data_IF_618585252275
#
_entry.id   IF_618585252275
#
_cell.length_a   1.000
_cell.length_b   1.000
_cell.length_c   1.000
_cell.angle_alpha   90.00
_cell.angle_beta   90.00
_cell.angle_gamma   90.00
#
_symmetry.space_group_name_H-M   'P 1'
#
loop_
_entity.id
_entity.type
_entity.pdbx_description
1 polymer ?
#
# COMPACT_ATOMS: atom_id res chain seq x y z
N UNK A 1 -2.48 -14.52 8.80
CA UNK A 1 -2.40 -14.78 7.33
C UNK A 1 -3.95 -14.12 6.83
N UNK A 2 -4.16 -13.01 7.12
CA UNK A 2 -5.78 -12.49 5.80
C UNK A 2 -5.19 -12.95 4.57
N UNK A 3 -5.21 -14.10 4.14
CA UNK A 3 -5.34 -14.58 3.07
C UNK A 3 -6.93 -14.81 2.11
N UNK A 4 -7.03 -13.63 1.35
CA UNK A 4 -8.55 -14.11 0.51
C UNK A 4 -8.28 -15.40 -0.07
N UNK A 5 -8.59 -16.20 0.77
CA UNK A 5 -8.89 -17.64 0.08
C UNK A 5 -10.19 -17.89 -0.87
N UNK A 6 -9.63 -17.43 -2.62
CA UNK A 6 -11.08 -17.82 -3.40
C UNK A 6 -10.89 -19.27 -3.15
N UNK A 7 -12.32 -19.40 -3.21
CA UNK A 7 -12.78 -20.64 -2.96
C UNK A 7 -13.45 -20.86 -4.56
N UNK A 8 -13.64 -19.92 -5.48
CA UNK A 8 -14.19 -20.46 -6.62
C UNK A 8 -12.77 -20.77 -7.88
N UNK A 9 -12.12 -20.18 -7.63
CA UNK A 9 -10.91 -19.94 -8.58
C UNK A 9 -9.41 -20.55 -8.05
N UNK A 10 -9.61 -22.48 -8.31
CA UNK A 10 -8.24 -23.05 -8.30
C UNK A 10 -7.14 -22.40 -7.20
N UNK A 11 -7.66 -22.43 -6.03
CA UNK A 11 -6.74 -22.37 -4.77
C UNK A 11 -6.05 -21.49 -5.07
N UNK A 12 -5.75 -20.23 -5.45
CA UNK A 12 -4.66 -19.11 -5.76
C UNK A 12 -4.94 -18.21 -4.80
N UNK A 13 -3.47 -18.04 -4.51
CA UNK A 13 -3.37 -16.85 -3.09
C UNK A 13 -2.92 -15.82 -4.36
N UNK A 14 -3.98 -14.66 -3.82
CA UNK A 14 -3.65 -13.48 -4.86
C UNK A 14 -2.85 -12.52 -3.73
N UNK A 15 -2.25 -11.70 -4.50
CA UNK A 15 -0.94 -10.72 -3.93
C UNK A 15 -2.34 -9.61 -3.38
N UNK A 16 -2.89 -9.41 -2.35
CA UNK A 16 -3.51 -8.04 -2.51
C UNK A 16 -2.73 -6.72 -2.31
N UNK A 17 -3.04 -5.77 -2.24
CA UNK A 17 -2.72 -3.78 -2.40
C UNK A 17 -4.09 -3.16 -2.31
N UNK A 18 -3.17 -2.15 -1.35
CA UNK A 18 -3.99 -0.96 -1.03
C UNK A 18 -3.63 0.12 -2.21
N UNK A 19 -4.50 1.21 -2.46
CA UNK A 19 -4.42 2.13 -3.45
C UNK A 19 -5.58 2.94 -2.20
N UNK A 20 -4.52 4.67 -2.08
CA UNK A 20 -5.50 6.00 -1.69
C UNK A 20 -5.70 6.56 -2.78
N UNK A 21 -6.95 6.65 -3.29
CA UNK A 21 -7.72 7.68 -4.28
C UNK A 21 -8.02 8.87 -4.24
N UNK A 22 -7.37 9.52 -4.42
CA UNK A 22 -8.61 11.24 -4.63
C UNK A 22 -9.29 11.28 -5.57
N UNK A 23 -10.51 11.25 -5.05
CA UNK A 23 -12.07 11.77 -5.56
C UNK A 23 -12.19 13.52 -5.93
N UNK A 24 -12.86 13.98 -6.91
CA UNK A 24 -13.26 14.81 -6.75
C UNK A 24 -14.54 15.32 -6.44
N UNK A 25 -15.41 16.25 -6.06
CA UNK A 25 -16.83 16.28 -6.17
C UNK A 25 -17.59 15.84 -6.94
N UNK A 26 -16.88 16.27 -8.38
CA UNK A 26 -17.69 15.74 -9.55
C UNK A 26 -17.95 14.43 -9.71
N UNK A 27 -17.82 13.81 -9.39
CA UNK A 27 -17.75 12.36 -9.24
C UNK A 27 -17.26 11.60 -10.43
N UNK A 28 -16.29 12.26 -11.50
CA UNK A 28 -15.63 11.57 -12.21
C UNK A 28 -14.25 11.44 -12.56
N UNK A 29 -13.86 12.40 -11.37
CA UNK A 29 -12.60 12.52 -11.51
C UNK A 29 -11.63 12.13 -10.41
N UNK A 30 -10.72 10.74 -10.88
CA UNK A 30 -10.31 10.24 -9.84
C UNK A 30 -8.53 9.99 -10.08
N UNK A 31 -7.94 10.47 -9.08
CA UNK A 31 -6.34 10.36 -9.11
C UNK A 31 -5.81 9.38 -7.75
N UNK A 32 -4.77 8.12 -8.26
CA UNK A 32 -3.80 7.87 -8.10
C UNK A 32 -3.00 8.45 -7.14
N UNK A 33 -3.12 8.34 -5.58
CA UNK A 33 -1.87 9.53 -5.09
C UNK A 33 -0.87 8.26 -4.32
N UNK A 34 -1.29 7.28 -3.76
CA UNK A 34 -0.74 6.62 -3.29
C UNK A 34 -1.31 5.05 -3.06
N UNK A 35 -0.11 4.06 -3.07
CA UNK A 35 -0.20 2.68 -2.99
C UNK A 35 0.71 1.78 -2.00
N UNK A 36 0.01 0.90 -1.30
CA UNK A 36 0.77 0.05 -0.88
C UNK A 36 0.52 -1.63 -0.95
N UNK A 37 1.86 -2.28 -1.20
CA UNK A 37 1.60 -3.80 -1.38
C UNK A 37 0.67 -4.19 0.02
N UNK A 38 0.46 -5.27 0.09
CA UNK A 38 -0.08 -6.07 1.22
C UNK A 38 0.46 -7.25 1.38
N UNK A 39 1.67 -7.63 2.48
CA UNK A 39 2.55 -8.49 2.47
C UNK A 39 2.50 -9.56 3.85
N UNK A 40 2.05 -10.80 4.02
CA UNK A 40 2.01 -11.68 5.00
C UNK A 40 3.90 -12.20 5.38
N UNK A 41 3.50 -11.93 7.01
CA UNK A 41 4.97 -12.18 7.45
C UNK A 41 5.46 -13.32 6.77
N UNK A 42 4.69 -14.67 6.33
CA UNK A 42 4.49 -15.97 6.43
C UNK A 42 5.35 -16.27 4.89
N UNK A 43 5.06 -15.21 4.37
CA UNK A 43 4.54 -15.66 2.87
C UNK A 43 5.68 -14.49 2.18
N UNK A 44 6.73 -13.93 2.90
CA UNK A 44 7.93 -12.98 1.96
C UNK A 44 8.44 -13.18 0.21
N UNK A 45 7.15 -12.19 -0.16
CA UNK A 45 7.90 -11.78 -1.84
C UNK A 45 9.02 -11.63 -1.93
N UNK A 46 10.36 -12.68 -1.71
CA UNK A 46 11.70 -11.82 -2.35
C UNK A 46 12.16 -11.60 -0.50
N UNK A 47 11.84 -12.43 -0.02
CA UNK A 47 12.69 -12.48 1.77
C UNK A 47 13.55 -12.10 1.72
N UNK A 48 13.36 -10.71 2.50
CA UNK A 48 14.60 -9.45 3.15
C UNK A 48 15.52 -10.51 3.35
N UNK A 49 16.56 -10.40 2.02
CA UNK A 49 18.20 -10.91 2.20
C UNK A 49 18.42 -9.94 3.19
N UNK A 50 19.36 -10.32 4.20
CA UNK A 50 20.02 -9.44 5.24
C UNK A 50 21.00 -8.20 4.57
N UNK A 51 21.38 -9.02 3.30
CA UNK A 51 22.27 -7.78 2.57
C UNK A 51 21.42 -6.68 1.91
N UNK A 52 20.12 -6.49 2.02
CA UNK A 52 19.36 -5.24 1.66
C UNK A 52 19.14 -4.20 2.14
N UNK A 53 20.17 -3.41 1.13
CA UNK A 53 20.54 -1.74 1.86
C UNK A 53 19.01 -1.14 2.30
N UNK A 54 19.15 -0.97 3.48
CA UNK A 54 17.69 -0.10 4.32
C UNK A 54 17.55 1.18 3.88
N UNK A 55 18.27 2.01 2.84
CA UNK A 55 18.13 3.33 2.64
C UNK A 55 17.30 2.88 1.22
N UNK A 56 17.15 2.06 0.41
CA UNK A 56 16.31 1.45 -0.66
C UNK A 56 14.96 1.97 -0.38
N UNK A 57 14.04 2.72 -1.79
CA UNK A 57 12.96 2.87 -1.51
C UNK A 57 12.21 1.53 -1.81
N UNK A 58 12.51 0.21 -2.18
CA UNK A 58 11.82 -1.17 -2.53
C UNK A 58 12.11 -1.34 -1.02
N UNK A 59 12.88 -1.58 0.02
CA UNK A 59 13.26 -2.06 1.31
C UNK A 59 12.06 -0.72 2.15
N UNK A 60 12.06 0.94 2.47
CA UNK A 60 10.73 1.37 2.95
C UNK A 60 9.50 0.43 2.18
N UNK A 61 8.82 0.21 1.30
CA UNK A 61 7.53 -0.28 0.92
C UNK A 61 7.68 -1.88 0.98
N UNK A 62 8.71 -2.24 1.27
CA UNK A 62 8.37 -4.10 2.07
C UNK A 62 7.97 -3.20 3.49
N UNK A 63 9.06 -2.44 4.07
CA UNK A 63 8.32 -2.43 5.49
C UNK A 63 7.30 -1.76 5.23
N UNK A 64 6.06 -1.18 4.68
CA UNK A 64 4.89 -0.43 4.84
C UNK A 64 4.27 -1.97 4.43
N UNK A 65 4.36 -2.84 3.45
CA UNK A 65 3.93 -3.91 3.40
C UNK A 65 3.13 -4.34 4.34
N UNK A 66 4.30 -4.56 5.22
CA UNK A 66 4.40 -5.61 6.78
C UNK A 66 3.05 -4.65 7.66
N UNK A 67 2.61 -3.57 7.34
CA UNK A 67 1.67 -3.08 8.55
C UNK A 67 0.59 -3.41 8.44
N UNK A 68 -0.25 -3.39 9.04
CA UNK A 68 -1.39 -3.71 9.24
C UNK A 68 -2.25 -2.21 8.83
N UNK A 69 -3.83 -2.22 8.85
CA UNK A 69 -4.50 -1.43 8.03
C UNK A 69 -4.41 -0.11 8.89
N UNK A 70 -4.97 -0.27 9.91
CA UNK A 70 -5.19 0.80 10.64
C UNK A 70 -3.76 1.66 10.58
N UNK A 71 -2.39 1.20 10.72
CA UNK A 71 -0.68 1.65 10.70
C UNK A 71 -0.71 2.38 9.70
N UNK A 72 -0.94 1.89 8.64
CA UNK A 72 -0.37 2.03 7.22
C UNK A 72 -1.49 2.92 6.72
N UNK A 73 -2.63 3.44 6.77
CA UNK A 73 -3.73 4.32 6.50
C UNK A 73 -3.09 5.93 6.39
N UNK A 74 -3.10 6.26 8.23
CA UNK A 74 -2.28 7.56 8.65
C UNK A 74 -1.04 7.88 7.64
N UNK A 75 -0.14 6.97 7.72
CA UNK A 75 1.35 6.85 6.93
C UNK A 75 0.46 7.49 5.32
N UNK A 76 0.09 6.90 4.69
CA UNK A 76 -0.26 7.11 3.54
C UNK A 76 -0.85 8.78 3.11
N UNK A 77 -1.43 8.77 4.32
CA UNK A 77 -2.83 10.52 4.10
C UNK A 77 -1.45 11.16 4.60
N UNK A 78 -0.61 11.13 5.28
CA UNK A 78 0.47 12.14 5.03
C UNK A 78 1.26 12.34 4.22
N UNK A 79 1.66 11.06 3.63
CA UNK A 79 2.17 11.52 2.90
C UNK A 79 1.70 12.17 1.58
N UNK A 80 0.34 12.16 1.51
CA UNK A 80 0.36 12.94 0.52
C UNK A 80 0.17 14.24 0.89
N UNK A 81 -0.14 14.52 1.96
CA UNK A 81 -0.51 15.97 2.38
C UNK A 81 1.08 16.58 2.69
N UNK A 82 1.77 16.02 2.83
CA UNK A 82 3.65 16.34 2.62
C UNK A 82 3.83 16.40 0.86
N UNK A 83 3.49 15.98 0.20
CA UNK A 83 3.77 16.07 -1.25
C UNK A 83 3.04 17.60 -1.98
N UNK A 84 2.68 18.19 -1.16
CA UNK A 84 2.31 19.64 -1.57
C UNK A 84 0.59 19.65 -2.31
N UNK A 85 0.17 18.79 -2.14
CA UNK A 85 -1.35 18.86 -2.50
C UNK A 85 -2.16 19.70 -1.56
N UNK A 86 -1.82 20.94 -1.84
CA UNK A 86 -2.11 21.98 -0.65
C UNK A 86 -3.98 22.28 -1.24
N UNK A 87 -4.70 21.34 -0.65
CA UNK A 87 -6.49 21.48 -1.12
C UNK A 87 -6.50 23.07 -1.17
N UNK A 88 -7.11 23.34 -2.00
CA UNK A 88 -7.14 24.99 -2.53
C UNK A 88 -8.03 25.31 -1.71
N UNK A 89 -7.44 26.12 -0.47
CA UNK A 89 -8.28 27.18 0.43
C UNK A 89 -8.77 27.91 -0.39
N UNK A 90 -10.04 27.75 -0.13
CA UNK A 90 -10.95 29.31 -0.55
C UNK A 90 -11.05 30.13 0.42
#
# INVERSE_FOLDING_TARGET
MDRSFDHASKRRFYKDFRILTLGWSDGASFMPNDFSLIHSKKSKINGVSGNIDKRNSGYKRLEESLQTAPEQIPAMVACVCLQGYVLPTY
#
